data_IF_101190228882
#
_entry.id   IF_101190228882
#
_cell.length_a   1.000
_cell.length_b   1.000
_cell.length_c   1.000
_cell.angle_alpha   90.00
_cell.angle_beta   90.00
_cell.angle_gamma   90.00
#
_symmetry.space_group_name_H-M   'P 1'
#
loop_
_entity.id
_entity.type
_entity.pdbx_description
1 polymer ?
#
# COMPACT_ATOMS: atom_id res chain seq x y z
N UNK A 1 24.02 25.06 24.37
CA UNK A 1 23.25 24.41 23.91
C UNK A 1 24.15 23.55 22.86
N UNK A 2 24.61 22.38 23.57
CA UNK A 2 25.34 21.14 22.73
C UNK A 2 24.86 20.33 20.90
N UNK A 3 24.74 20.87 20.13
CA UNK A 3 24.53 20.75 19.26
C UNK A 3 25.41 19.13 18.77
N UNK A 4 24.54 18.02 19.27
CA UNK A 4 25.42 16.86 18.40
C UNK A 4 24.90 16.49 16.84
N UNK A 5 26.33 16.34 16.11
CA UNK A 5 26.29 16.16 14.82
C UNK A 5 25.63 14.96 14.60
N UNK A 6 24.45 15.12 13.89
CA UNK A 6 23.74 13.42 13.51
C UNK A 6 24.91 12.80 12.28
N UNK A 7 25.77 12.03 13.00
CA UNK A 7 26.56 11.36 11.46
C UNK A 7 25.72 10.77 10.76
N UNK A 8 25.45 11.23 9.69
CA UNK A 8 24.78 10.71 8.39
C UNK A 8 25.78 9.47 8.02
N UNK A 9 25.39 8.55 8.07
CA UNK A 9 25.76 7.29 7.36
C UNK A 9 25.54 7.01 6.13
N UNK A 10 26.84 6.93 5.68
CA UNK A 10 26.46 6.58 4.11
C UNK A 10 26.72 5.47 4.00
N UNK A 11 25.59 4.68 3.37
CA UNK A 11 25.06 3.39 2.62
C UNK A 11 26.23 3.41 1.03
N UNK A 12 26.84 2.57 1.33
CA UNK A 12 27.57 2.22 0.17
C UNK A 12 26.65 1.07 -0.53
N UNK A 13 25.82 1.21 -1.43
CA UNK A 13 24.70 0.28 -1.87
C UNK A 13 25.92 -0.45 -3.22
N UNK A 14 26.00 -1.64 -3.47
CA UNK A 14 26.62 -2.17 -4.34
C UNK A 14 25.60 -2.96 -5.44
N UNK A 15 26.03 -3.27 -6.72
CA UNK A 15 25.19 -3.20 -7.32
C UNK A 15 24.35 -4.69 -7.44
N UNK A 16 23.85 -5.25 -7.63
CA UNK A 16 23.00 -6.56 -7.99
C UNK A 16 24.11 -7.55 -8.93
N UNK A 17 24.07 -8.94 -8.42
CA UNK A 17 25.04 -9.58 -9.00
C UNK A 17 23.64 -9.93 -10.70
N UNK A 18 24.64 -9.77 -11.86
CA UNK A 18 23.78 -9.62 -12.86
C UNK A 18 23.68 -8.66 -13.63
N UNK A 19 23.33 -7.46 -12.95
CA UNK A 19 23.03 -6.18 -13.29
C UNK A 19 23.86 -5.39 -14.39
N UNK A 20 23.71 -5.01 -15.28
CA UNK A 20 24.45 -3.78 -16.20
C UNK A 20 24.58 -2.89 -15.78
N UNK A 21 26.08 -2.46 -15.62
CA UNK A 21 26.84 -1.30 -14.55
C UNK A 21 25.73 -0.37 -15.26
N UNK A 22 25.73 -0.10 -16.57
CA UNK A 22 25.48 1.32 -17.03
C UNK A 22 23.50 1.24 -16.43
N UNK A 23 22.64 0.45 -16.68
CA UNK A 23 21.62 -0.09 -15.82
C UNK A 23 21.64 0.45 -14.19
N UNK A 24 21.92 0.06 -13.25
CA UNK A 24 22.42 0.71 -12.17
C UNK A 24 22.79 1.89 -11.89
N UNK A 25 23.89 2.87 -12.43
CA UNK A 25 23.84 4.57 -12.38
C UNK A 25 22.59 4.72 -13.12
N UNK A 26 22.21 4.66 -13.94
CA UNK A 26 20.63 4.83 -13.84
C UNK A 26 19.61 5.35 -13.25
N UNK A 27 19.53 3.86 -12.57
CA UNK A 27 18.31 3.73 -11.42
C UNK A 27 19.24 4.90 -10.21
N UNK A 28 20.59 4.85 -9.73
CA UNK A 28 21.11 5.59 -9.21
C UNK A 28 20.76 7.38 -9.29
N UNK A 29 21.19 7.48 -10.67
CA UNK A 29 20.78 9.07 -11.08
C UNK A 29 19.44 9.33 -10.55
N UNK A 30 18.17 8.33 -10.77
CA UNK A 30 16.81 8.77 -10.60
C UNK A 30 16.75 9.01 -8.99
N UNK A 31 17.22 7.77 -8.13
CA UNK A 31 17.20 8.61 -6.80
C UNK A 31 17.92 10.11 -6.22
N UNK A 32 19.46 10.61 -7.12
CA UNK A 32 19.45 11.29 -6.59
C UNK A 32 18.96 12.58 -7.34
N UNK A 33 17.80 12.21 -8.10
CA UNK A 33 17.48 13.46 -8.50
C UNK A 33 15.78 13.97 -7.96
N UNK A 34 16.08 12.82 -6.73
CA UNK A 34 14.42 12.62 -5.77
C UNK A 34 15.36 13.50 -4.58
N UNK A 35 14.16 14.10 -4.15
CA UNK A 35 14.65 15.41 -3.02
C UNK A 35 14.33 14.40 -1.92
N UNK A 36 15.58 14.03 -1.16
CA UNK A 36 16.18 13.44 0.07
C UNK A 36 15.04 14.25 1.43
N UNK A 37 14.59 15.13 1.03
CA UNK A 37 13.66 15.76 1.87
C UNK A 37 11.78 16.16 1.86
N UNK A 38 11.32 15.09 0.88
CA UNK A 38 10.04 15.70 0.72
C UNK A 38 9.12 14.84 2.18
N UNK A 39 9.30 15.61 2.96
CA UNK A 39 8.34 15.74 3.77
C UNK A 39 7.03 14.75 3.21
N UNK A 40 6.71 14.01 2.24
CA UNK A 40 5.42 13.23 1.95
C UNK A 40 4.87 12.65 3.12
N UNK A 41 3.77 13.62 3.45
CA UNK A 41 2.79 13.08 4.38
C UNK A 41 2.42 11.97 4.23
N UNK A 42 1.74 10.96 5.07
CA UNK A 42 0.99 9.67 5.09
C UNK A 42 -0.16 9.92 4.28
N UNK A 43 -0.74 11.15 3.81
CA UNK A 43 -2.04 11.82 3.52
C UNK A 43 -1.48 12.25 1.93
N UNK A 44 -0.61 12.61 1.46
CA UNK A 44 0.06 12.70 0.24
C UNK A 44 0.45 11.73 -0.61
N UNK A 45 0.84 10.61 0.78
CA UNK A 45 1.02 9.04 -0.35
C UNK A 45 0.08 8.68 -0.51
N UNK A 46 -0.91 8.53 0.44
CA UNK A 46 -2.10 7.86 0.37
C UNK A 46 -3.18 8.33 -0.93
N UNK A 47 -3.13 9.97 -1.01
CA UNK A 47 -3.50 10.35 -2.28
C UNK A 47 -3.03 10.18 -3.29
N UNK A 48 -1.86 10.30 -3.87
CA UNK A 48 -1.07 9.65 -4.76
C UNK A 48 -1.30 8.69 -5.22
N UNK A 49 -1.41 7.47 -4.62
CA UNK A 49 -1.86 6.08 -4.69
C UNK A 49 -3.22 5.61 -4.72
N UNK A 50 -3.88 6.01 -4.05
CA UNK A 50 -5.73 6.21 -4.47
C UNK A 50 -5.67 6.89 -5.91
N UNK A 51 -5.05 7.97 -6.28
CA UNK A 51 -5.00 8.78 -8.15
C UNK A 51 -4.60 7.67 -9.29
N UNK A 52 -3.51 7.23 -8.61
CA UNK A 52 -2.75 6.14 -9.58
C UNK A 52 -3.70 4.91 -9.67
N UNK A 53 -4.37 4.37 -8.94
CA UNK A 53 -5.29 3.11 -8.43
C UNK A 53 -6.15 3.62 -9.75
N UNK A 54 -6.82 4.83 -9.64
CA UNK A 54 -8.12 4.80 -10.51
C UNK A 54 -7.24 5.21 -11.92
N UNK A 55 -6.22 6.23 -12.19
CA UNK A 55 -5.42 6.05 -13.49
C UNK A 55 -4.64 4.85 -14.14
N UNK A 56 -4.79 3.36 -13.24
CA UNK A 56 -4.64 2.02 -13.90
C UNK A 56 -5.18 1.57 -14.36
N UNK A 57 -6.58 1.96 -13.97
CA UNK A 57 -7.76 0.96 -14.18
C UNK A 57 -7.96 1.31 -15.53
N UNK A 58 -7.01 0.41 -16.22
CA UNK A 58 -7.40 0.07 -17.92
C UNK A 58 -8.85 -0.65 -18.21
N UNK A 59 -9.48 -0.46 -18.65
CA UNK A 59 -10.60 0.00 -19.39
C UNK A 59 -11.28 -1.33 -19.21
N UNK A 60 -11.95 -1.95 -17.80
CA UNK A 60 -12.51 -2.82 -17.65
C UNK A 60 -13.64 -2.88 -16.21
N UNK A 61 -13.74 -1.54 -15.50
CA UNK A 61 -14.41 -0.88 -14.65
C UNK A 61 -15.88 -0.47 -15.89
N UNK A 62 -16.92 -1.17 -15.49
CA UNK A 62 -18.20 -0.42 -15.50
C UNK A 62 -17.76 0.49 -14.05
N UNK A 63 -18.12 1.53 -13.78
CA UNK A 63 -17.51 2.64 -13.31
C UNK A 63 -18.58 2.70 -11.49
N UNK A 64 -17.80 1.37 -10.81
CA UNK A 64 -18.12 2.34 -9.75
C UNK A 64 -17.40 2.57 -9.37
N UNK A 65 -18.05 4.08 -9.06
CA UNK A 65 -17.63 5.37 -8.28
C UNK A 65 -17.64 4.72 -6.87
N UNK A 66 -16.05 5.16 -6.24
CA UNK A 66 -15.83 4.68 -5.12
C UNK A 66 -17.41 5.43 -4.15
N UNK A 67 -18.62 4.49 -4.03
CA UNK A 67 -19.65 4.39 -3.02
C UNK A 67 -18.88 4.53 -1.52
N UNK A 68 -18.78 5.55 -1.06
CA UNK A 68 -18.44 5.98 0.59
C UNK A 68 -19.56 4.68 1.17
N UNK A 69 -19.42 3.18 1.48
CA UNK A 69 -20.83 2.54 1.70
C UNK A 69 -20.43 2.60 3.38
N UNK A 70 -21.48 3.06 3.93
CA UNK A 70 -21.66 3.51 5.53
C UNK A 70 -21.03 1.88 5.76
N UNK A 71 -20.10 1.37 6.93
CA UNK A 71 -19.57 0.69 8.09
C UNK A 71 -21.50 -0.50 7.63
N UNK A 72 -21.32 -1.91 7.58
CA UNK A 72 -22.04 -2.66 7.69
C UNK A 72 -23.46 -1.94 8.90
N UNK A 73 -24.62 -2.17 9.25
CA UNK A 73 -25.58 -1.97 10.53
C UNK A 73 -25.09 -3.33 11.02
N UNK A 74 -25.56 -3.40 12.58
CA UNK A 74 -25.53 -4.64 13.34
C UNK A 74 -26.89 -5.24 13.04
N UNK A 75 -27.97 -4.80 12.07
CA UNK A 75 -28.54 -5.30 11.60
C UNK A 75 -27.88 -6.34 10.12
N UNK A 76 -27.51 -6.07 9.49
CA UNK A 76 -26.88 -6.84 8.26
C UNK A 76 -25.61 -7.88 8.79
N UNK A 77 -24.85 -6.82 9.96
CA UNK A 77 -24.22 -8.23 10.60
C UNK A 77 -25.02 -9.80 11.30
N UNK A 78 -25.95 -9.22 11.72
CA UNK A 78 -26.64 -10.02 12.51
C UNK A 78 -27.33 -11.27 10.93
N UNK A 79 -27.66 -10.74 9.83
CA UNK A 79 -28.29 -11.37 9.15
C UNK A 79 -27.16 -12.34 8.69
N UNK A 80 -25.68 -12.01 8.63
CA UNK A 80 -24.56 -12.63 7.56
C UNK A 80 -24.44 -13.85 8.67
N UNK A 81 -24.56 -13.26 9.92
CA UNK A 81 -24.45 -14.32 11.06
C UNK A 81 -25.36 -15.80 10.80
N UNK A 82 -26.51 -15.36 11.03
CA UNK A 82 -27.52 -16.30 10.55
C UNK A 82 -27.73 -17.37 9.65
N UNK A 83 -27.09 -16.57 8.15
CA UNK A 83 -26.32 -17.05 6.77
C UNK A 83 -25.50 -18.61 7.22
N UNK A 84 -24.55 -17.68 8.24
CA UNK A 84 -23.29 -18.86 8.41
C UNK A 84 -23.40 -19.96 9.69
N UNK A 85 -24.67 -19.43 10.12
CA UNK A 85 -24.77 -20.67 11.32
C UNK A 85 -25.15 -21.63 10.82
N UNK A 86 -25.72 -22.57 9.65
CA UNK A 86 -25.70 -23.63 9.61
C UNK A 86 -24.88 -24.23 9.42
N UNK A 87 -23.45 -23.58 8.74
CA UNK A 87 -22.22 -24.28 8.46
C UNK A 87 -21.69 -24.34 9.22
N UNK A 88 -21.49 -24.07 10.08
CA UNK A 88 -21.10 -24.10 11.38
C UNK A 88 -21.59 -25.21 12.10
N UNK A 89 -22.62 -25.06 12.22
CA UNK A 89 -23.25 -26.75 13.00
C UNK A 89 -23.24 -27.80 12.51
N UNK A 90 -23.49 -27.83 10.87
CA UNK A 90 -22.83 -29.11 10.50
C UNK A 90 -21.21 -30.19 10.58
N UNK A 91 -20.61 -29.13 10.91
CA UNK A 91 -19.21 -29.23 11.56
C UNK A 91 -18.86 -29.59 12.66
N UNK A 92 -19.81 -29.25 13.81
CA UNK A 92 -20.10 -29.87 15.19
C UNK A 92 -20.73 -31.02 15.58
N UNK A 93 -21.45 -31.65 14.65
CA UNK A 93 -22.24 -32.35 15.09
C UNK A 93 -21.69 -33.64 14.80
N UNK A 94 -20.17 -33.71 14.33
CA UNK A 94 -19.65 -34.37 13.90
C UNK A 94 -17.99 -35.26 14.90
N UNK A 95 -18.47 -34.77 15.91
CA UNK A 95 -17.05 -35.17 16.92
C UNK A 95 -18.30 -35.67 18.02
#
# INVERSE_FOLDING_TARGET
>A
LSIKRAETSVIVIEPPEGMPKEEYEEWLSIDEDIPETATLTDLEIFQSVCEQDQAIKVDDSDGDDCIEKNPPTNAEMRQALDILKPGVQQRSTNF
#
